data_IF_039626879942
#
_entry.id   IF_039626879942
#
_cell.length_a   1.000
_cell.length_b   1.000
_cell.length_c   1.000
_cell.angle_alpha   90.00
_cell.angle_beta   90.00
_cell.angle_gamma   90.00
#
_symmetry.space_group_name_H-M   'P 1'
#
loop_
_entity.id
_entity.type
_entity.pdbx_description
1 polymer ?
#
# COMPACT_ATOMS: atom_id res chain seq x y z
N UNK A 1 3.81 -4.02 15.05
CA UNK A 1 4.02 -3.42 13.51
C UNK A 1 3.40 -2.26 13.54
N UNK A 2 1.64 -2.38 14.40
CA UNK A 2 1.19 -1.76 13.66
C UNK A 2 0.76 -0.67 14.80
N UNK A 3 1.34 -0.39 15.84
CA UNK A 3 1.65 0.70 16.58
C UNK A 3 2.95 1.50 16.22
N UNK A 4 4.07 1.15 15.77
CA UNK A 4 5.03 1.16 15.18
C UNK A 4 4.61 2.20 13.52
N UNK A 5 3.92 1.57 13.21
CA UNK A 5 3.56 2.60 11.82
C UNK A 5 2.65 3.08 12.28
N UNK A 6 1.47 3.64 13.02
CA UNK A 6 0.63 4.27 13.51
C UNK A 6 1.40 5.97 14.30
N UNK A 7 2.63 5.26 15.07
CA UNK A 7 3.61 6.82 15.21
C UNK A 7 4.31 6.94 14.33
N UNK A 8 4.76 6.62 12.91
CA UNK A 8 5.60 7.32 11.84
C UNK A 8 4.48 7.70 11.48
N UNK A 9 2.87 7.40 11.21
CA UNK A 9 2.25 8.18 10.52
C UNK A 9 1.73 9.54 11.21
N UNK A 10 1.67 9.48 12.94
CA UNK A 10 1.88 10.34 13.24
C UNK A 10 2.48 11.22 13.67
N UNK A 11 3.66 11.54 13.28
CA UNK A 11 4.61 13.12 13.37
C UNK A 11 4.26 13.23 11.30
N UNK A 12 3.67 12.74 10.78
CA UNK A 12 3.53 13.34 9.49
C UNK A 12 4.44 12.37 8.71
N UNK A 13 5.02 10.98 8.77
CA UNK A 13 5.46 10.15 8.03
C UNK A 13 4.88 9.40 7.30
N UNK A 14 5.46 8.57 6.26
CA UNK A 14 5.18 7.67 5.40
C UNK A 14 5.47 6.53 5.44
N UNK A 15 4.48 5.56 5.54
CA UNK A 15 4.61 3.99 5.51
C UNK A 15 4.41 3.28 4.19
N UNK A 16 5.10 2.14 3.98
CA UNK A 16 4.52 1.14 3.40
C UNK A 16 4.80 -0.25 3.39
N UNK A 17 3.55 -0.97 3.78
CA UNK A 17 3.58 -2.19 4.28
C UNK A 17 3.69 -3.40 3.32
N UNK A 18 4.42 -4.26 3.15
CA UNK A 18 4.68 -5.41 2.36
C UNK A 18 3.43 -6.44 3.39
N UNK A 19 2.40 -6.45 2.57
CA UNK A 19 1.06 -7.52 3.42
C UNK A 19 0.67 -8.47 2.78
N UNK A 20 1.66 -9.67 3.41
CA UNK A 20 1.19 -11.18 3.44
C UNK A 20 0.18 -11.51 4.21
N UNK A 21 -1.25 -11.89 3.86
CA UNK A 21 -1.97 -12.56 4.51
C UNK A 21 -3.36 -11.46 4.41
N UNK A 22 -3.48 -10.22 3.95
CA UNK A 22 -4.41 -9.50 3.96
C UNK A 22 -4.55 -8.82 5.10
N UNK A 23 -3.91 -8.80 6.10
CA UNK A 23 -4.20 -8.87 7.48
C UNK A 23 -4.44 -6.73 7.90
N UNK A 24 -3.35 -5.96 7.20
CA UNK A 24 -3.24 -5.04 7.06
C UNK A 24 -4.51 -3.88 5.97
N UNK A 25 -5.39 -5.27 5.03
CA UNK A 25 -6.28 -4.18 4.14
C UNK A 25 -7.25 -3.21 4.81
N UNK A 26 -8.18 -3.60 5.75
CA UNK A 26 -8.39 -2.93 6.34
C UNK A 26 -8.42 -1.75 7.02
N UNK A 27 -7.11 -1.45 7.65
CA UNK A 27 -6.77 -0.40 8.55
C UNK A 27 -5.52 0.50 7.57
N UNK A 28 -5.16 0.00 6.42
CA UNK A 28 -4.97 0.89 5.53
C UNK A 28 -5.74 1.63 4.78
N UNK A 29 -7.08 0.79 4.56
CA UNK A 29 -8.12 1.92 4.03
C UNK A 29 -9.06 3.25 5.34
N UNK A 30 -9.06 2.62 6.29
CA UNK A 30 -9.50 3.44 7.75
C UNK A 30 -8.36 4.93 7.45
N UNK A 31 -7.05 4.76 7.24
CA UNK A 31 -6.08 6.10 7.51
C UNK A 31 -6.44 6.17 5.81
N UNK A 32 -6.92 6.14 4.99
CA UNK A 32 -7.32 6.76 3.64
C UNK A 32 -5.99 6.32 3.20
N UNK A 33 -4.97 5.27 3.00
CA UNK A 33 -4.06 4.53 2.17
C UNK A 33 -4.57 4.28 1.55
N UNK A 34 -4.04 3.70 0.36
CA UNK A 34 -4.14 3.27 -1.40
C UNK A 34 -3.72 1.15 -0.45
N UNK A 35 -4.82 0.65 -1.35
CA UNK A 35 -4.11 -0.65 -0.76
C UNK A 35 -3.94 -1.51 -2.29
N UNK A 36 -2.70 -1.82 -2.51
CA UNK A 36 -2.16 -2.77 -3.58
C UNK A 36 -2.60 -4.19 -3.67
N UNK A 37 -3.23 -4.60 -4.49
CA UNK A 37 -3.59 -6.48 -4.59
C UNK A 37 -3.60 -6.81 -5.71
N UNK A 38 -2.57 -7.81 -5.99
CA UNK A 38 -2.51 -8.61 -7.23
C UNK A 38 -3.38 -9.43 -7.36
N UNK A 39 -4.55 -9.60 -8.47
CA UNK A 39 -5.69 -10.37 -8.63
C UNK A 39 -5.13 -10.68 -10.36
N UNK A 40 -5.61 -12.10 -10.50
CA UNK A 40 -5.76 -12.55 -11.99
C UNK A 40 -6.99 -11.46 -12.66
N UNK A 41 -7.89 -11.15 -11.99
CA UNK A 41 -9.31 -10.50 -12.80
C UNK A 41 -8.70 -9.20 -12.98
N UNK A 42 -7.36 -8.56 -12.22
CA UNK A 42 -7.08 -6.98 -12.10
C UNK A 42 -5.89 -6.68 -12.22
N UNK A 43 -5.19 -7.65 -13.41
CA UNK A 43 -3.69 -7.79 -12.84
C UNK A 43 -3.05 -6.16 -13.17
N UNK A 44 -2.34 -6.49 -12.27
CA UNK A 44 -0.65 -4.58 -12.11
C UNK A 44 -0.13 -5.62 -12.64
N UNK A 45 1.17 -4.28 -12.73
CA UNK A 45 2.17 -4.50 -13.00
C UNK A 45 3.26 -3.63 -12.26
N UNK A 46 4.55 -4.11 -11.70
CA UNK A 46 5.16 -3.70 -11.10
C UNK A 46 6.35 -3.80 -11.13
N UNK A 47 6.91 -3.00 -12.57
CA UNK A 47 8.23 -3.25 -13.84
C UNK A 47 8.95 -2.26 -12.37
N UNK A 48 10.14 -2.99 -12.07
CA UNK A 48 11.20 -2.67 -11.28
C UNK A 48 12.05 -2.19 -12.42
N UNK A 49 12.16 -1.62 -13.75
CA UNK A 49 13.01 -0.98 -14.63
C UNK A 49 12.23 0.17 -15.09
N UNK A 50 11.04 0.27 -14.84
CA UNK A 50 9.76 1.26 -15.15
C UNK A 50 10.76 2.96 -15.05
N UNK A 51 11.00 3.99 -15.79
CA UNK A 51 11.40 5.05 -15.61
C UNK A 51 10.19 6.26 -15.46
N UNK A 52 8.93 5.70 -15.63
CA UNK A 52 7.81 6.98 -15.61
C UNK A 52 6.90 6.45 -14.04
N UNK A 53 6.07 7.65 -14.08
CA UNK A 53 5.06 7.54 -12.76
C UNK A 53 4.27 6.16 -12.99
N UNK A 54 4.17 5.65 -11.63
CA UNK A 54 3.02 4.86 -11.84
C UNK A 54 1.71 5.24 -11.53
N UNK A 55 0.71 5.24 -12.73
CA UNK A 55 -0.45 5.75 -12.46
C UNK A 55 -1.93 4.27 -12.14
N UNK A 56 -2.04 4.52 -10.85
CA UNK A 56 -3.19 3.39 -10.30
C UNK A 56 -4.19 4.27 -11.11
N UNK A 57 -4.90 2.96 -12.07
CA UNK A 57 -6.07 3.48 -12.55
C UNK A 57 -7.60 3.46 -11.05
N UNK A 58 -8.37 3.96 -10.91
CA UNK A 58 -8.99 3.84 -9.83
C UNK A 58 -10.47 3.34 -10.20
#
# INVERSE_FOLDING_TARGET
>A
MQEMMLSVLGIGGKVFVLNYGRSFKRMCLILGGSYIEFDMKNPMSINPYWLGTLYFKE
#
